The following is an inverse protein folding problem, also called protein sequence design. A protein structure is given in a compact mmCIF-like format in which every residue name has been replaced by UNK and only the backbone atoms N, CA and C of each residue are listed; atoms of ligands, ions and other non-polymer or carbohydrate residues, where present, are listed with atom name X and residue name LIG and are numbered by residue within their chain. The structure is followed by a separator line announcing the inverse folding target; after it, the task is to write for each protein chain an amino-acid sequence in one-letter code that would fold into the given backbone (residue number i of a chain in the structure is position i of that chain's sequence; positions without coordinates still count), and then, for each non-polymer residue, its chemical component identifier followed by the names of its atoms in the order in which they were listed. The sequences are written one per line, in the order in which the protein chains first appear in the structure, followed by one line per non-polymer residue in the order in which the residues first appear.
data_IF_721894886074
#
_entry.id   IF_721894886074
#
_cell.length_a   1.000
_cell.length_b   1.000
_cell.length_c   1.000
_cell.angle_alpha   90.00
_cell.angle_beta   90.00
_cell.angle_gamma   90.00
#
_symmetry.space_group_name_H-M   'P 1'
#
loop_
_entity.id
_entity.type
_entity.pdbx_description
1 polymer ?
#
# COMPACT_ATOMS: atom_id res chain seq x y z
N UNK A 1 23.91 -5.55 18.66
CA UNK A 1 22.24 -6.12 18.77
C UNK A 1 21.19 -5.35 17.67
N UNK A 2 21.33 -3.99 18.09
CA UNK A 2 20.31 -3.03 17.28
C UNK A 2 20.41 -3.14 15.67
N UNK A 3 21.56 -3.23 15.37
CA UNK A 3 22.02 -3.27 14.07
C UNK A 3 21.16 -4.69 13.44
N UNK A 4 20.77 -5.55 13.86
CA UNK A 4 19.51 -6.63 13.48
C UNK A 4 18.09 -6.10 13.43
N UNK A 5 17.64 -5.61 14.24
CA UNK A 5 16.31 -5.11 14.02
C UNK A 5 16.31 -3.84 13.30
N UNK A 6 16.75 -2.58 13.05
CA UNK A 6 17.34 -1.65 12.13
C UNK A 6 17.05 -2.43 10.50
N UNK A 7 17.65 -3.69 10.25
CA UNK A 7 17.12 -4.16 8.99
C UNK A 7 16.31 -4.90 8.67
N UNK A 8 15.76 -5.35 10.05
CA UNK A 8 14.50 -6.04 9.74
C UNK A 8 13.37 -5.02 9.31
N UNK A 9 13.60 -3.70 9.84
CA UNK A 9 12.87 -2.74 9.75
C UNK A 9 12.83 -2.22 8.10
N UNK A 10 14.03 -1.88 7.91
CA UNK A 10 14.66 -1.67 6.24
C UNK A 10 13.24 -2.12 5.30
N UNK A 11 14.00 -4.23 5.47
CA UNK A 11 13.12 -5.15 4.77
C UNK A 11 11.64 -4.85 4.91
N UNK A 12 11.03 -5.13 5.87
CA UNK A 12 9.96 -4.43 6.19
C UNK A 12 9.20 -3.48 5.55
N UNK A 13 9.77 -2.31 5.40
CA UNK A 13 9.31 -0.80 4.37
C UNK A 13 9.33 -1.76 2.79
N UNK A 14 10.55 -1.74 2.60
CA UNK A 14 10.42 -2.44 1.23
C UNK A 14 9.79 -3.37 0.94
N UNK A 15 8.93 -4.33 1.87
CA UNK A 15 8.33 -4.90 1.53
C UNK A 15 6.92 -4.79 1.74
N UNK A 16 6.37 -3.58 2.16
CA UNK A 16 5.57 -2.96 2.10
C UNK A 16 5.05 -1.70 0.80
N UNK A 17 6.52 -1.05 0.78
CA UNK A 17 6.39 -0.52 -0.61
C UNK A 17 6.47 -1.41 -2.15
N UNK A 18 6.82 -2.66 -1.94
CA UNK A 18 6.45 -3.43 -3.00
C UNK A 18 5.10 -4.21 -3.07
N UNK A 19 4.63 -4.29 -1.89
CA UNK A 19 3.21 -5.02 -1.89
C UNK A 19 2.32 -3.52 -2.52
N UNK A 20 2.37 -2.41 -1.82
CA UNK A 20 1.69 -1.37 -2.50
C UNK A 20 1.94 -0.96 -4.17
N UNK A 21 3.26 -1.13 -4.61
CA UNK A 21 3.39 -0.84 -5.85
C UNK A 21 2.75 -2.01 -6.90
N UNK A 22 2.34 -3.40 -6.44
CA UNK A 22 1.93 -4.37 -6.99
C UNK A 22 0.56 -3.51 -6.59
N UNK A 23 -0.52 -3.37 -5.70
CA UNK A 23 -1.61 -3.00 -5.63
C UNK A 23 -2.03 -1.55 -6.54
N UNK A 24 -0.67 -0.83 -6.76
CA UNK A 24 -1.24 0.47 -7.62
C UNK A 24 -1.03 0.06 -9.00
N UNK A 25 -0.55 -1.33 -9.65
CA UNK A 25 -0.64 -1.45 -10.87
C UNK A 25 -1.86 -2.44 -11.20
N UNK A 26 -2.49 -2.79 -10.54
CA UNK A 26 -3.79 -3.96 -10.13
C UNK A 26 -5.01 -2.79 -10.27
N UNK A 27 -4.69 -1.59 -9.62
CA UNK A 27 -5.53 -0.44 -9.55
C UNK A 27 -5.57 0.29 -10.96
N UNK A 28 -4.69 0.35 -11.52
CA UNK A 28 -4.20 1.14 -13.01
C UNK A 28 -4.83 0.53 -14.20
N UNK A 29 -4.66 -1.37 -13.46
CA UNK A 29 -5.24 -2.28 -14.70
C UNK A 29 -6.63 -2.16 -15.21
N UNK A 30 -7.26 -2.21 -13.54
CA UNK A 30 -8.83 -1.85 -13.68
C UNK A 30 -9.00 -0.86 -14.15
N UNK A 31 -8.74 0.08 -13.36
CA UNK A 31 -9.01 1.49 -14.42
C UNK A 31 -8.94 1.92 -15.61
N UNK A 32 -7.82 0.99 -16.58
CA UNK A 32 -7.77 0.78 -17.89
C UNK A 32 -8.84 0.13 -18.52
N UNK A 33 -9.07 -0.80 -17.81
CA UNK A 33 -10.41 -1.74 -18.09
C UNK A 33 -11.50 -1.03 -18.46
N UNK A 34 -12.03 -0.53 -17.33
CA UNK A 34 -13.31 0.99 -17.08
C UNK A 34 -13.45 1.92 -18.14
N UNK A 35 -11.83 2.39 -18.37
CA UNK A 35 -11.91 3.03 -19.92
C UNK A 35 -12.34 2.72 -20.96
N UNK A 36 -11.85 1.53 -21.31
CA UNK A 36 -12.15 0.85 -22.58
C UNK A 36 -13.68 0.48 -22.48
N UNK A 37 -14.13 -0.06 -21.50
CA UNK A 37 -15.81 -0.26 -21.70
C UNK A 37 -16.50 1.14 -22.10
N UNK A 38 -16.04 2.48 -21.59
CA UNK A 38 -16.37 3.74 -21.35
C UNK A 38 -16.07 4.07 -23.46
N UNK A 39 -15.14 3.89 -23.41
CA UNK A 39 -14.77 4.27 -24.82
C UNK A 39 -15.57 3.27 -26.03
N UNK A 40 -15.42 2.21 -25.69
CA UNK A 40 -16.78 1.05 -26.38
C UNK A 40 -18.26 1.11 -26.44
N UNK A 41 -18.57 1.79 -25.44
CA UNK A 41 -19.93 2.43 -25.06
C UNK A 41 -20.23 3.77 -26.07
N UNK A 42 -18.99 4.77 -26.16
CA UNK A 42 -19.23 5.71 -26.84
C UNK A 42 -19.28 5.46 -28.20
N UNK A 43 -18.29 5.11 -28.63
CA UNK A 43 -18.29 4.21 -30.32
C UNK A 43 -19.18 3.48 -30.51
N UNK A 44 -20.14 2.77 -30.00
CA UNK A 44 -21.68 2.31 -29.92
C UNK A 44 -22.46 3.23 -30.25
N UNK A 45 -22.27 4.29 -29.47
CA UNK A 45 -23.44 5.51 -29.79
C UNK A 45 -23.27 6.50 -31.16
N UNK A 46 -22.03 6.55 -31.13
CA UNK A 46 -21.69 6.80 -32.38
C UNK A 46 -21.64 6.39 -33.69
N UNK A 47 -21.32 4.97 -33.69
CA UNK A 47 -22.19 4.08 -35.01
C UNK A 47 -23.74 4.31 -35.54
N UNK A 48 -24.19 3.88 -34.03
CA UNK A 48 -25.69 4.27 -33.74
C UNK A 48 -26.31 5.26 -34.63
N UNK A 49 -26.06 6.41 -34.22
CA UNK A 49 -26.19 7.63 -34.99
C UNK A 49 -25.55 7.42 -36.36
N UNK A 50 -24.54 7.22 -36.88
CA UNK A 50 -24.21 7.38 -38.29
C UNK A 50 -25.03 6.25 -39.07
N UNK A 51 -25.33 5.08 -38.53
CA UNK A 51 -26.26 4.00 -39.14
C UNK A 51 -27.45 4.60 -39.13
N UNK A 52 -28.20 5.42 -38.59
CA UNK A 52 -29.77 6.21 -38.69
C UNK A 52 -29.78 7.21 -39.86
N UNK A 53 -28.29 8.10 -39.82
CA UNK A 53 -28.26 9.35 -40.60
C UNK A 53 -27.96 8.71 -42.56
N UNK A 54 -27.44 7.90 -42.54
CA UNK A 54 -27.30 6.73 -43.78
C UNK A 54 -27.52 5.53 -43.68
N UNK A 55 -28.82 5.29 -44.03
CA UNK A 55 -29.43 3.88 -43.63
C UNK A 55 -28.96 3.04 -44.77
N UNK A 56 -28.57 3.45 -46.36
CA UNK A 56 -27.89 2.55 -47.37
C UNK A 56 -26.48 2.33 -47.41
N UNK A 57 -26.02 3.10 -46.69
CA UNK A 57 -24.53 2.77 -46.50
C UNK A 57 -23.69 1.78 -45.55
N UNK A 58 -24.12 2.71 -44.16
CA UNK A 58 -24.02 2.04 -42.85
C UNK A 58 -24.79 1.07 -42.62
N UNK A 59 -26.51 1.22 -42.09
CA UNK A 59 -26.98 0.44 -41.73
C UNK A 59 -27.15 -0.74 -41.97
N UNK A 60 -25.94 -1.52 -42.96
CA UNK A 60 -26.18 -2.90 -43.70
C UNK A 60 -25.11 -3.12 -42.63
N UNK A 61 -24.06 -2.65 -42.36
CA UNK A 61 -22.88 -3.19 -41.28
C UNK A 61 -23.12 -3.30 -39.79
N UNK A 62 -24.21 -2.22 -39.54
CA UNK A 62 -24.01 -1.87 -37.62
C UNK A 62 -24.86 -2.94 -37.26
N UNK A 63 -25.19 -4.02 -37.89
CA UNK A 63 -26.18 -5.33 -36.72
C UNK A 63 -24.86 -5.96 -36.77
N UNK A 64 -23.98 -6.25 -37.51
CA UNK A 64 -22.39 -7.20 -37.09
C UNK A 64 -21.72 -6.40 -36.21
N UNK A 65 -21.85 -5.38 -36.73
CA UNK A 65 -20.42 -4.28 -35.48
C UNK A 65 -21.34 -4.30 -34.08
N UNK A 66 -22.66 -4.30 -33.96
CA UNK A 66 -23.38 -4.30 -32.65
C UNK A 66 -23.12 -5.23 -32.30
N UNK A 67 -22.88 -6.53 -32.89
CA UNK A 67 -22.80 -8.21 -32.39
C UNK A 67 -21.34 -8.21 -31.53
N UNK A 68 -20.59 -7.49 -32.63
CA UNK A 68 -18.96 -7.83 -31.96
C UNK A 68 -18.65 -6.72 -30.72
N UNK A 69 -19.20 -5.22 -30.90
CA UNK A 69 -19.33 -4.97 -29.81
C UNK A 69 -19.66 -5.09 -28.46
N UNK A 70 -21.12 -5.76 -28.52
CA UNK A 70 -21.26 -6.29 -27.45
C UNK A 70 -20.70 -7.42 -27.06
N UNK A 71 -20.12 -8.29 -27.57
CA UNK A 71 -19.22 -9.02 -27.26
C UNK A 71 -17.74 -8.52 -26.43
N UNK A 72 -17.35 -8.00 -27.12
CA UNK A 72 -16.29 -7.50 -26.65
C UNK A 72 -16.57 -6.62 -25.06
N UNK A 73 -17.70 -5.60 -25.17
CA UNK A 73 -18.11 -5.51 -23.68
C UNK A 73 -18.16 -6.29 -22.50
N UNK A 74 -18.82 -7.37 -23.32
CA UNK A 74 -18.80 -8.86 -22.18
C UNK A 74 -17.49 -9.17 -21.86
N UNK A 75 -16.43 -9.77 -22.64
CA UNK A 75 -15.44 -10.01 -22.16
C UNK A 75 -14.48 -8.33 -21.23
N UNK A 76 -14.72 -7.76 -21.36
CA UNK A 76 -13.91 -6.72 -20.66
C UNK A 76 -15.14 -6.66 -18.94
N UNK A 77 -16.13 -6.68 -19.13
CA UNK A 77 -16.93 -7.08 -17.93
C UNK A 77 -16.53 -8.08 -16.66
N UNK A 78 -16.25 -9.26 -17.54
CA UNK A 78 -15.35 -10.78 -17.37
C UNK A 78 -14.08 -10.37 -16.66
N UNK A 79 -13.65 -9.81 -17.57
CA UNK A 79 -12.30 -9.11 -17.13
C UNK A 79 -11.99 -8.39 -16.11
N UNK A 80 -12.76 -7.34 -15.42
CA UNK A 80 -13.24 -6.74 -14.47
C UNK A 80 -13.48 -7.61 -13.23
N UNK A 81 -14.49 -8.04 -13.55
CA UNK A 81 -14.79 -8.88 -12.05
C UNK A 81 -13.55 -9.93 -11.72
N UNK A 82 -13.07 -10.91 -12.64
CA UNK A 82 -12.13 -11.67 -12.41
C UNK A 82 -10.85 -10.53 -11.95
N UNK A 83 -11.14 -9.20 -11.85
CA UNK A 83 -9.97 -8.27 -10.92
C UNK A 83 -10.15 -7.85 -9.73
N UNK A 84 -11.38 -8.43 -9.19
CA UNK A 84 -12.02 -7.62 -7.81
C UNK A 84 -11.13 -8.35 -6.91
N UNK A 85 -11.52 -9.95 -6.93
CA UNK A 85 -10.39 -10.59 -5.99
C UNK A 85 -9.32 -10.64 -6.05
N UNK A 86 -8.91 -10.47 -7.15
CA UNK A 86 -7.58 -9.72 -7.30
C UNK A 86 -6.62 -9.10 -6.74
N UNK A 87 -7.21 -7.59 -6.67
CA UNK A 87 -7.34 -6.13 -5.92
C UNK A 87 -7.45 -6.47 -4.43
N UNK A 88 -8.48 -7.03 -4.25
CA UNK A 88 -8.38 -7.58 -2.68
C UNK A 88 -7.66 -8.17 -2.29
N UNK A 89 -7.31 -9.13 -3.03
CA UNK A 89 -6.40 -10.38 -2.40
C UNK A 89 -4.83 -9.49 -2.02
N UNK A 90 -4.46 -8.54 -3.00
CA UNK A 90 -3.68 -7.57 -2.83
C UNK A 90 -3.34 -6.31 -1.71
N UNK A 91 -4.90 -6.01 -1.67
CA UNK A 91 -4.85 -5.06 -0.28
C UNK A 91 -4.97 -6.15 0.84
N UNK A 92 -5.09 -7.06 0.67
CA UNK A 92 -4.75 -8.14 2.57
C UNK A 92 -3.60 -8.01 2.55
N UNK A 93 -2.79 -8.58 1.51
CA UNK A 93 -1.50 -8.84 1.39
C UNK A 93 -0.41 -7.30 1.81
N UNK A 94 -1.19 -6.53 1.54
CA UNK A 94 -0.46 -4.78 1.95
C UNK A 94 -0.27 -4.91 3.70
N UNK A 95 -1.95 -5.24 3.52
CA UNK A 95 -2.60 -5.15 5.27
C UNK A 95 -1.69 -5.80 6.18
N UNK A 96 -1.33 -7.12 5.87
CA UNK A 96 -0.20 -7.87 6.37
C UNK A 96 0.58 -7.88 6.16
N UNK A 97 1.87 -7.02 5.48
CA UNK A 97 2.67 -6.42 5.27
C UNK A 97 2.73 -5.17 6.46
N UNK A 98 1.88 -4.31 6.74
CA UNK A 98 1.94 -3.49 7.46
C UNK A 98 2.13 -3.72 8.54
N UNK A 99 1.27 -4.64 8.76
CA UNK A 99 1.17 -5.17 10.44
C UNK A 99 2.49 -6.26 10.90
N UNK A 100 3.01 -6.36 10.01
CA UNK A 100 4.28 -7.67 10.20
C UNK A 100 5.59 -6.35 10.41
N UNK A 101 5.97 -5.11 9.40
CA UNK A 101 6.79 -3.94 9.82
C UNK A 101 6.11 -3.60 11.52
N UNK A 102 4.54 -3.35 11.36
CA UNK A 102 4.16 -2.69 12.74
C UNK A 102 4.83 -3.64 14.14
N UNK A 103 5.07 -5.20 14.29
CA UNK A 103 5.39 -5.41 15.31
C UNK A 103 7.01 -5.19 15.29
N UNK A 104 7.48 -5.21 14.27
CA UNK A 104 8.75 -5.05 14.40
C UNK A 104 8.93 -3.76 14.97
N UNK A 105 8.47 -2.76 14.73
CA UNK A 105 9.13 -0.78 14.98
C UNK A 105 8.67 -1.31 16.00
N UNK A 106 7.80 -1.43 16.84
CA UNK A 106 6.88 -1.72 18.07
C UNK A 106 8.36 -2.60 19.12
N UNK A 107 8.71 -3.84 18.27
CA UNK A 107 9.72 -4.16 19.43
C UNK A 107 10.82 -3.39 19.40
N UNK A 108 11.68 -3.25 18.99
CA UNK A 108 12.33 -1.84 18.66
C UNK A 108 12.24 -0.93 19.67
N UNK A 109 11.29 -0.01 19.48
CA UNK A 109 10.82 0.95 20.53
C UNK A 109 11.00 0.95 21.65
N UNK A 110 10.43 -0.67 22.08
CA UNK A 110 10.18 -1.50 23.71
C UNK A 110 11.56 -1.31 24.21
N UNK A 111 12.32 -1.55 23.13
CA UNK A 111 14.26 -1.90 23.31
C UNK A 111 14.90 -0.72 23.56
N UNK A 112 14.56 0.71 23.10
CA UNK A 112 15.45 1.70 23.02
C UNK A 112 14.75 2.58 24.19
N UNK A 113 13.27 2.58 24.63
CA UNK A 113 12.67 2.95 25.92
C UNK A 113 13.73 1.44 27.48
N UNK A 114 14.02 0.61 27.33
CA UNK A 114 14.41 -0.37 28.11
C UNK A 114 15.65 0.40 28.30
N UNK A 115 16.23 0.28 27.40
CA UNK A 115 17.86 0.39 27.19
C UNK A 115 17.67 2.28 27.60
N UNK A 116 17.27 3.49 27.34
CA UNK A 116 17.18 4.60 28.05
C UNK A 116 17.11 4.60 29.75
N UNK A 117 15.74 3.87 29.77
CA UNK A 117 15.60 3.73 31.11
C UNK A 117 16.63 3.12 31.98
N UNK A 118 17.56 1.99 31.48
CA UNK A 118 18.72 1.70 32.31
C UNK A 118 20.29 2.69 32.18
N UNK A 119 20.13 3.40 30.85
CA UNK A 119 20.76 4.32 31.03
C UNK A 119 20.74 5.55 31.93
N UNK A 120 19.22 6.23 32.28
CA UNK A 120 18.97 6.90 33.20
C UNK A 120 19.04 6.67 34.74
N UNK A 121 18.91 5.57 35.03
CA UNK A 121 18.95 5.11 36.39
C UNK A 121 20.68 4.76 36.61
N UNK A 122 21.32 4.69 35.87
CA UNK A 122 23.00 4.69 36.01
C UNK A 122 23.85 5.73 36.18
N UNK A 123 22.62 6.75 35.32
CA UNK A 123 23.57 8.63 35.34
C UNK A 123 23.07 8.83 36.71
N UNK A 124 21.63 8.17 37.13
CA UNK A 124 21.02 9.00 38.73
C UNK A 124 21.97 8.28 39.60
N UNK A 125 22.36 7.21 39.62
CA UNK A 125 23.04 6.38 40.92
C UNK A 125 24.40 6.91 40.95
N UNK A 126 25.01 7.07 39.88
CA UNK A 126 26.48 7.84 39.71
C UNK A 126 26.40 9.14 40.31
N UNK A 127 25.12 10.21 39.83
CA UNK A 127 25.23 11.59 40.22
C UNK A 127 25.02 11.70 42.02
N UNK A 128 23.67 10.44 42.59
CA UNK A 128 23.91 9.94 43.74
C UNK A 128 25.04 9.94 44.85
N UNK A 129 25.53 8.66 43.61
CA UNK A 129 27.21 8.75 44.52
C UNK A 129 27.99 10.17 45.07
N UNK A 130 28.21 10.62 43.73
CA UNK A 130 28.88 11.79 44.08
C UNK A 130 28.86 12.95 44.78
N UNK A 131 27.30 13.31 44.72
CA UNK A 131 26.78 14.09 46.25
C UNK A 131 26.63 13.79 47.48
N UNK A 132 26.82 12.24 47.88
CA UNK A 132 27.29 12.02 48.67
C UNK A 132 28.45 11.76 49.14
N UNK A 133 29.90 11.60 48.25
CA UNK A 133 31.01 11.99 48.56
C UNK A 133 31.35 12.95 48.88
N UNK A 134 31.29 14.30 47.82
CA UNK A 134 30.63 15.47 48.12
C UNK A 134 30.55 16.27 49.62
N UNK A 135 29.12 15.45 49.72
CA UNK A 135 28.90 15.83 51.05
C UNK A 135 30.20 15.59 52.47
N UNK A 136 30.21 14.10 52.19
CA UNK A 136 31.03 13.34 53.35
C UNK A 136 32.67 14.15 53.70
N UNK A 137 32.93 14.67 52.21
CA UNK A 137 34.28 15.94 52.10
C UNK A 137 33.86 16.84 52.95
N UNK A 138 32.76 17.65 52.40
CA UNK A 138 32.56 18.71 53.78
C UNK A 138 32.75 18.82 55.05
N UNK A 139 31.93 17.54 55.56
CA UNK A 139 31.73 17.66 56.76
C UNK A 139 33.40 16.76 57.58
N UNK A 140 34.10 16.16 57.20
CA UNK A 140 35.19 16.42 57.45
C UNK A 140 36.18 17.32 57.06
N UNK A 141 36.13 18.20 56.88
CA UNK A 141 36.67 19.57 56.45
C UNK A 141 36.68 20.82 57.22
N UNK A 142 34.90 20.56 57.85
CA UNK A 142 34.51 21.47 59.32
C UNK A 142 34.75 20.73 60.50
#
# INVERSE_FOLDING_TARGET
MSARLDNLIRLGEWNVDEKRRQLSDLLKLMADLERRVRELDDEVEREKFAARSKPSESGMYYGSYIKAALKRRENLMDSLEQMDPVVTAARDELADAFQDLKKVEITQRNRDQREARERDRREQAFLDELGQESHRRRQRAG
#
